data_IF_900064884302
#
_entry.id   IF_900064884302
#
_cell.length_a   1.000
_cell.length_b   1.000
_cell.length_c   1.000
_cell.angle_alpha   90.00
_cell.angle_beta   90.00
_cell.angle_gamma   90.00
#
_symmetry.space_group_name_H-M   'P 1'
#
loop_
_entity.id
_entity.type
_entity.pdbx_description
1 polymer ?
#
# COMPACT_ATOMS: atom_id res chain seq x y z
N UNK A 1 12.70 19.10 8.91
CA UNK A 1 13.18 20.56 8.92
C UNK A 1 12.83 21.61 7.77
N UNK A 2 12.00 22.59 8.04
CA UNK A 2 11.23 23.72 6.95
C UNK A 2 12.23 24.00 5.76
N UNK A 3 12.03 23.74 4.72
CA UNK A 3 13.14 24.38 3.61
C UNK A 3 12.23 25.77 3.35
N UNK A 4 11.32 25.66 3.12
CA UNK A 4 10.35 26.63 2.42
C UNK A 4 9.30 27.29 2.86
N UNK A 5 8.63 28.65 3.19
CA UNK A 5 7.13 28.46 3.19
C UNK A 5 6.76 29.58 2.26
N UNK A 6 5.60 29.42 2.06
CA UNK A 6 4.65 30.37 0.63
C UNK A 6 3.49 30.21 1.65
N UNK A 7 3.03 31.33 2.49
CA UNK A 7 1.52 31.60 2.66
C UNK A 7 0.91 32.70 1.68
N UNK A 8 0.24 31.99 0.78
CA UNK A 8 -0.43 32.97 0.07
C UNK A 8 -1.60 33.61 0.63
N UNK A 9 -2.64 32.76 1.81
CA UNK A 9 -3.08 34.14 2.69
C UNK A 9 -3.22 33.53 4.00
N UNK A 10 -2.94 34.03 4.99
CA UNK A 10 -3.19 34.06 6.35
C UNK A 10 -1.65 34.06 7.04
N UNK A 11 -1.29 33.87 8.07
CA UNK A 11 0.63 33.99 8.94
C UNK A 11 1.30 32.86 8.77
N UNK A 12 2.13 33.04 8.64
CA UNK A 12 3.26 31.55 8.64
C UNK A 12 3.38 31.68 9.97
N UNK A 13 3.02 30.35 10.12
CA UNK A 13 3.57 30.21 12.10
C UNK A 13 4.81 29.44 12.41
N UNK A 14 5.63 29.56 11.03
CA UNK A 14 6.68 28.72 11.37
C UNK A 14 7.90 29.39 9.96
N UNK A 15 9.11 29.73 10.11
CA UNK A 15 10.13 29.53 9.47
C UNK A 15 10.91 28.96 8.21
N UNK A 16 11.62 28.99 7.72
CA UNK A 16 12.59 28.42 7.09
C UNK A 16 13.80 28.34 8.19
N UNK A 17 13.99 26.54 8.30
CA UNK A 17 15.34 26.16 9.26
C UNK A 17 14.75 25.69 10.74
N UNK A 18 13.13 26.02 10.54
CA UNK A 18 12.67 25.57 11.62
C UNK A 18 12.57 24.11 11.80
N UNK A 19 12.48 23.31 12.97
CA UNK A 19 12.35 21.68 13.02
C UNK A 19 10.35 22.39 13.47
N UNK A 20 9.85 21.33 13.24
CA UNK A 20 8.10 20.97 12.90
C UNK A 20 7.67 19.72 13.16
N UNK A 21 6.59 18.91 13.85
CA UNK A 21 6.30 18.05 14.67
C UNK A 21 4.53 17.65 13.92
N UNK A 22 4.89 16.12 13.61
CA UNK A 22 3.17 16.15 12.82
C UNK A 22 1.98 17.20 13.74
N UNK A 23 0.82 17.23 13.45
CA UNK A 23 -0.24 17.97 13.85
C UNK A 23 0.24 20.00 14.65
N UNK A 24 1.54 20.51 14.13
CA UNK A 24 1.74 21.74 14.40
C UNK A 24 1.19 22.68 13.35
N UNK A 25 0.72 23.66 13.54
CA UNK A 25 0.31 24.62 13.13
C UNK A 25 1.72 25.60 12.40
N UNK A 26 1.23 25.03 10.98
CA UNK A 26 2.49 25.55 9.86
C UNK A 26 1.94 27.18 9.07
N UNK A 27 0.94 27.34 8.76
CA UNK A 27 0.03 28.65 8.24
C UNK A 27 -1.28 28.94 9.36
N UNK A 28 -1.14 29.89 9.65
CA UNK A 28 -2.36 30.25 10.82
C UNK A 28 -3.22 31.31 9.68
N UNK A 29 -4.90 30.71 9.76
CA UNK A 29 -5.71 31.24 9.73
C UNK A 29 -6.27 32.63 10.22
N UNK A 30 -5.99 33.33 11.24
CA UNK A 30 -5.76 34.02 12.50
C UNK A 30 -4.94 35.46 12.08
N UNK A 31 -5.27 36.10 11.35
CA UNK A 31 -3.93 37.38 11.53
C UNK A 31 -4.84 38.27 12.34
N UNK A 32 -3.98 38.88 13.34
CA UNK A 32 -3.83 40.16 14.45
C UNK A 32 -3.63 41.27 13.45
N UNK A 33 -4.77 42.25 13.16
CA UNK A 33 -3.95 43.41 12.84
C UNK A 33 -4.38 44.19 13.52
N UNK A 34 -3.52 44.99 14.08
CA UNK A 34 -2.81 45.92 15.03
C UNK A 34 -4.16 47.15 15.24
N UNK A 35 -4.74 47.75 14.42
CA UNK A 35 -5.80 48.68 14.60
C UNK A 35 -7.22 48.18 14.12
N UNK A 36 -7.55 46.96 13.78
CA UNK A 36 -8.91 46.33 13.39
C UNK A 36 -9.60 45.08 14.33
N UNK A 37 -8.32 44.73 14.95
CA UNK A 37 -9.09 43.55 15.89
C UNK A 37 -8.36 42.62 15.56
N UNK A 38 -8.34 41.12 15.95
CA UNK A 38 -8.05 39.85 15.25
C UNK A 38 -8.95 39.74 13.99
N UNK A 39 -8.69 38.97 12.65
CA UNK A 39 -9.20 38.55 11.60
C UNK A 39 -9.27 37.32 11.27
N UNK A 40 -10.26 36.39 10.88
CA UNK A 40 -10.22 35.18 10.54
C UNK A 40 -10.07 35.19 9.01
N UNK A 41 -9.33 34.60 8.16
CA UNK A 41 -9.26 33.97 6.90
C UNK A 41 -9.24 32.30 6.68
N UNK A 42 -9.26 32.01 5.21
CA UNK A 42 -8.99 30.81 5.00
C UNK A 42 -7.13 30.88 5.20
N UNK A 43 -6.57 29.51 5.46
CA UNK A 43 -5.55 29.64 5.30
C UNK A 43 -4.76 29.00 3.87
N UNK A 44 -4.39 29.57 3.55
CA UNK A 44 -3.85 29.47 2.05
C UNK A 44 -1.94 29.51 2.09
N UNK A 45 -1.35 28.53 1.79
CA UNK A 45 -0.01 28.22 1.24
C UNK A 45 1.08 26.88 0.66
N UNK A 46 1.71 26.76 0.87
CA UNK A 46 2.81 25.61 0.82
C UNK A 46 3.86 25.65 1.58
N UNK A 47 4.54 24.82 2.42
CA UNK A 47 5.51 24.48 3.08
C UNK A 47 6.01 23.14 3.09
N UNK A 48 7.26 23.68 1.88
CA UNK A 48 8.40 22.06 1.80
C UNK A 48 9.39 21.83 3.16
N UNK A 49 9.46 20.80 3.11
CA UNK A 49 10.38 20.21 4.41
C UNK A 49 10.73 18.81 3.89
N UNK A 50 12.30 19.01 4.57
CA UNK A 50 13.09 17.83 4.77
C UNK A 50 12.41 16.76 5.65
N UNK A 51 12.68 15.49 5.33
CA UNK A 51 11.53 14.64 6.26
C UNK A 51 12.60 12.99 6.18
N UNK A 52 12.81 12.38 7.14
CA UNK A 52 13.71 11.19 7.36
C UNK A 52 12.26 10.01 7.07
N UNK A 53 12.92 8.82 6.84
CA UNK A 53 11.90 8.00 6.83
C UNK A 53 13.10 6.91 7.44
N UNK A 54 12.54 6.08 8.14
CA UNK A 54 13.67 4.72 8.46
C UNK A 54 12.35 3.51 8.37
N UNK A 55 12.71 2.45 6.99
CA UNK A 55 11.82 1.38 6.48
C UNK A 55 12.26 0.01 6.99
N UNK A 56 11.91 -0.34 7.57
CA UNK A 56 12.54 -2.29 7.88
C UNK A 56 11.66 -3.36 7.70
N UNK A 57 12.37 -4.42 6.17
CA UNK A 57 11.77 -5.80 6.51
C UNK A 57 12.40 -6.36 6.80
N UNK A 58 11.83 -7.35 7.21
CA UNK A 58 12.67 -9.09 6.96
C UNK A 58 12.58 -10.00 6.27
N UNK A 59 13.77 -10.15 5.42
CA UNK A 59 13.50 -11.46 4.90
C UNK A 59 13.78 -12.57 4.74
N UNK A 60 13.18 -14.41 5.33
CA UNK A 60 13.89 -15.00 5.35
C UNK A 60 14.37 -15.42 4.28
N UNK A 61 15.73 -15.96 4.52
CA UNK A 61 16.64 -17.09 3.90
C UNK A 61 16.19 -18.04 3.29
N UNK A 62 15.39 -19.07 4.34
CA UNK A 62 14.54 -19.96 3.50
C UNK A 62 13.56 -20.00 3.33
N UNK A 63 12.90 -20.44 1.93
CA UNK A 63 11.43 -20.23 1.60
C UNK A 63 11.05 -21.31 1.14
N UNK A 64 10.04 -21.65 1.23
CA UNK A 64 8.78 -22.86 0.79
C UNK A 64 9.02 -22.21 -0.54
N UNK A 65 9.25 -22.84 -1.53
CA UNK A 65 8.37 -22.60 -3.50
C UNK A 65 7.81 -23.94 -3.48
N UNK A 66 6.59 -23.66 -3.93
CA UNK A 66 5.72 -24.60 -4.91
C UNK A 66 6.45 -25.13 -5.88
N UNK A 67 7.09 -26.20 -6.25
CA UNK A 67 7.14 -26.04 -7.21
C UNK A 67 6.51 -27.10 -8.31
N UNK A 68 5.96 -26.77 -9.45
CA UNK A 68 4.89 -27.54 -10.29
C UNK A 68 5.77 -28.95 -10.64
N UNK A 69 4.91 -29.65 -10.33
CA UNK A 69 5.04 -31.56 -10.57
C UNK A 69 4.44 -32.26 -11.92
N UNK A 70 3.29 -31.19 -12.23
CA UNK A 70 2.55 -31.77 -13.57
C UNK A 70 0.86 -31.48 -13.03
N UNK A 71 0.11 -31.27 -14.85
CA UNK A 71 -0.93 -31.13 -14.65
C UNK A 71 -1.90 -32.05 -15.32
N UNK A 72 -3.32 -32.47 -14.19
CA UNK A 72 -4.39 -33.00 -15.00
C UNK A 72 -5.58 -32.46 -15.23
N UNK A 73 -6.18 -33.04 -16.26
CA UNK A 73 -7.69 -32.10 -17.01
C UNK A 73 -8.66 -33.10 -16.97
N UNK A 74 -10.20 -32.58 -16.39
CA UNK A 74 -10.74 -33.45 -15.83
C UNK A 74 -12.06 -32.45 -16.64
N UNK A 75 -12.92 -33.38 -17.52
CA UNK A 75 -13.78 -33.00 -18.28
C UNK A 75 -15.36 -33.66 -17.27
N UNK A 76 -16.21 -32.47 -17.32
CA UNK A 76 -18.06 -33.16 -17.07
C UNK A 76 -18.50 -32.09 -17.83
N UNK A 77 -19.93 -33.26 -18.13
CA UNK A 77 -20.82 -32.29 -18.48
C UNK A 77 -21.94 -32.53 -17.36
N UNK A 78 -22.54 -31.47 -17.78
CA UNK A 78 -23.79 -31.18 -16.92
C UNK A 78 -25.08 -30.69 -16.99
N UNK A 79 -26.01 -31.70 -17.01
CA UNK A 79 -27.23 -31.67 -17.49
C UNK A 79 -28.31 -30.90 -16.56
N UNK A 80 -29.03 -30.13 -16.41
CA UNK A 80 -29.52 -29.39 -14.86
C UNK A 80 -29.29 -29.77 -13.84
N UNK A 81 -29.56 -31.29 -13.22
CA UNK A 81 -28.87 -31.50 -11.32
C UNK A 81 -28.57 -32.55 -12.03
N UNK A 82 -27.83 -33.38 -12.93
CA UNK A 82 -26.84 -34.67 -13.29
C UNK A 82 -25.53 -34.15 -13.97
N UNK A 83 -24.41 -34.44 -13.33
CA UNK A 83 -23.67 -34.52 -13.86
C UNK A 83 -22.66 -35.85 -14.39
N UNK A 84 -22.15 -35.82 -15.53
CA UNK A 84 -21.38 -37.16 -16.47
C UNK A 84 -19.99 -36.77 -16.04
N UNK A 85 -18.95 -37.24 -15.45
CA UNK A 85 -17.47 -37.36 -15.71
C UNK A 85 -17.50 -37.63 -16.67
N UNK A 86 -16.35 -37.47 -17.97
CA UNK A 86 -15.86 -38.06 -18.91
C UNK A 86 -13.78 -37.74 -18.57
N UNK A 87 -13.26 -38.93 -18.08
CA UNK A 87 -12.06 -38.20 -17.75
C UNK A 87 -11.35 -38.17 -16.47
N UNK A 88 -11.69 -38.56 -15.51
CA UNK A 88 -11.43 -38.54 -14.09
C UNK A 88 -11.01 -39.63 -14.16
N UNK A 89 -9.19 -39.58 -13.32
CA UNK A 89 -8.48 -40.54 -12.97
C UNK A 89 -8.45 -40.38 -11.61
N UNK A 90 -8.90 -41.03 -10.88
CA UNK A 90 -9.56 -40.64 -9.34
C UNK A 90 -8.95 -41.16 -7.83
N UNK A 91 -7.39 -40.72 -8.56
CA UNK A 91 -6.27 -41.72 -7.48
C UNK A 91 -5.17 -40.25 -7.30
N UNK A 92 -5.56 -39.16 -6.82
CA UNK A 92 -4.95 -38.26 -6.07
C UNK A 92 -5.07 -38.40 -4.40
N UNK A 93 -4.32 -39.24 -4.11
CA UNK A 93 -4.02 -38.88 -2.96
C UNK A 93 -3.23 -38.30 -2.51
N UNK A 94 -2.18 -37.55 -1.58
CA UNK A 94 -1.25 -37.27 -0.72
C UNK A 94 -0.21 -36.66 -1.64
N UNK A 95 -0.65 -35.55 -2.96
CA UNK A 95 -0.11 -34.74 -3.47
C UNK A 95 -0.72 -33.14 -3.12
N UNK A 96 0.03 -32.36 -3.16
CA UNK A 96 -0.70 -31.16 -2.95
C UNK A 96 -0.89 -30.26 -4.26
N UNK A 97 -2.10 -29.86 -4.37
CA UNK A 97 -2.38 -29.51 -6.02
C UNK A 97 -3.52 -28.07 -5.83
N UNK A 98 -3.82 -27.11 -6.46
CA UNK A 98 -4.22 -26.49 -6.85
C UNK A 98 -5.25 -26.61 -8.08
N UNK A 99 -7.15 -26.90 -7.43
CA UNK A 99 -7.88 -26.85 -8.79
C UNK A 99 -8.54 -25.31 -9.16
N UNK A 100 -8.43 -25.86 -10.33
CA UNK A 100 -9.24 -24.59 -11.00
C UNK A 100 -10.40 -25.18 -11.86
N UNK A 101 -11.37 -24.41 -11.63
CA UNK A 101 -12.64 -24.76 -12.57
C UNK A 101 -13.41 -23.80 -13.44
N UNK A 102 -13.15 -23.83 -14.94
CA UNK A 102 -14.00 -23.22 -15.76
C UNK A 102 -14.98 -23.71 -16.12
N UNK A 103 -15.93 -23.25 -16.68
CA UNK A 103 -17.64 -23.50 -16.74
C UNK A 103 -17.56 -22.88 -17.99
N UNK A 104 -17.81 -24.54 -19.34
CA UNK A 104 -18.50 -23.59 -20.72
C UNK A 104 -19.79 -24.14 -20.85
N UNK A 105 -20.65 -22.66 -20.87
CA UNK A 105 -21.71 -22.83 -21.99
C UNK A 105 -21.98 -22.55 -23.50
N UNK A 106 -22.78 -23.34 -24.16
CA UNK A 106 -22.90 -23.32 -25.38
C UNK A 106 -24.28 -22.94 -25.51
N UNK A 107 -24.53 -21.70 -27.05
CA UNK A 107 -26.22 -22.13 -27.43
C UNK A 107 -25.76 -22.53 -28.80
N UNK A 108 -26.80 -23.00 -29.70
CA UNK A 108 -27.07 -23.43 -30.95
C UNK A 108 -28.11 -22.97 -31.36
N UNK A 109 -27.91 -22.25 -32.59
CA UNK A 109 -29.00 -21.01 -33.61
C UNK A 109 -29.48 -20.11 -32.86
N UNK A 110 -29.23 -19.16 -31.83
CA UNK A 110 -29.49 -18.55 -30.53
C UNK A 110 -29.90 -19.07 -29.46
N UNK A 111 -30.22 -19.95 -29.59
CA UNK A 111 -30.70 -20.78 -28.28
C UNK A 111 -29.60 -21.36 -26.84
N UNK A 112 -30.06 -21.01 -25.80
CA UNK A 112 -28.94 -21.80 -24.86
C UNK A 112 -29.42 -22.95 -24.80
N UNK A 113 -27.95 -24.08 -25.18
CA UNK A 113 -28.29 -25.60 -24.55
C UNK A 113 -28.07 -25.64 -23.40
N UNK A 114 -28.79 -26.16 -22.46
CA UNK A 114 -29.16 -26.92 -21.30
C UNK A 114 -27.87 -27.43 -21.25
N UNK A 115 -27.13 -27.82 -21.45
CA UNK A 115 -25.82 -28.81 -21.29
C UNK A 115 -24.63 -27.83 -20.54
N UNK A 116 -23.56 -27.76 -19.50
CA UNK A 116 -22.63 -26.71 -19.29
C UNK A 116 -21.52 -28.21 -19.17
N UNK A 117 -20.18 -27.82 -19.89
CA UNK A 117 -19.15 -28.37 -19.96
C UNK A 117 -18.05 -28.03 -18.79
N UNK A 118 -17.93 -28.70 -18.02
CA UNK A 118 -17.20 -28.42 -16.95
C UNK A 118 -15.61 -29.00 -16.94
N UNK A 119 -14.71 -28.09 -17.26
CA UNK A 119 -13.10 -28.46 -17.13
C UNK A 119 -12.60 -27.88 -15.68
N UNK A 120 -12.03 -29.06 -15.39
CA UNK A 120 -11.55 -29.25 -14.26
C UNK A 120 -9.83 -29.21 -14.39
N UNK A 121 -8.93 -28.31 -13.65
CA UNK A 121 -7.87 -28.55 -14.38
C UNK A 121 -6.75 -28.76 -12.48
N UNK A 122 -6.14 -29.72 -12.42
CA UNK A 122 -5.38 -29.98 -11.26
C UNK A 122 -3.74 -29.87 -11.42
N UNK A 123 -3.21 -28.93 -11.21
CA UNK A 123 -1.87 -28.50 -11.14
C UNK A 123 -1.38 -29.21 -9.60
N UNK A 124 -0.42 -29.79 -9.75
CA UNK A 124 0.35 -30.37 -9.11
C UNK A 124 1.74 -29.51 -8.38
N UNK A 125 1.74 -29.47 -6.96
CA UNK A 125 2.94 -28.76 -6.44
C UNK A 125 3.47 -29.71 -5.51
N UNK A 126 5.09 -29.53 -5.60
CA UNK A 126 5.68 -30.46 -4.29
C UNK A 126 6.36 -29.00 -3.62
N UNK A 127 6.46 -28.85 -2.58
CA UNK A 127 6.59 -27.89 -1.26
C UNK A 127 8.46 -28.34 -1.49
N UNK A 128 9.44 -27.51 -1.96
CA UNK A 128 10.64 -27.12 -1.70
C UNK A 128 11.38 -26.46 -1.38
N UNK A 129 12.26 -26.40 -0.04
CA UNK A 129 12.92 -25.68 0.41
C UNK A 129 13.87 -25.25 -0.58
N UNK A 130 14.05 -23.63 -0.37
CA UNK A 130 14.76 -22.74 -1.18
C UNK A 130 15.50 -21.94 -0.51
N UNK A 131 16.96 -22.10 -0.11
CA UNK A 131 18.06 -20.94 0.05
C UNK A 131 17.71 -19.40 -0.39
N UNK A 132 17.37 -18.77 -0.35
CA UNK A 132 17.82 -17.35 -0.47
C UNK A 132 19.91 -17.09 -0.22
N UNK A 133 20.08 -16.71 -0.82
CA UNK A 133 21.59 -16.08 -1.25
C UNK A 133 21.40 -14.81 0.17
N UNK A 134 22.26 -14.59 0.45
CA UNK A 134 22.04 -12.92 1.37
C UNK A 134 22.10 -11.85 0.44
N UNK A 135 23.06 -11.85 -0.39
CA UNK A 135 22.87 -10.70 -1.55
C UNK A 135 21.64 -10.70 -2.60
N UNK A 136 21.01 -11.85 -2.43
CA UNK A 136 19.53 -11.98 -3.02
C UNK A 136 19.05 -11.33 -2.34
N UNK A 137 18.61 -11.56 -1.23
CA UNK A 137 17.74 -11.20 0.09
C UNK A 137 17.63 -9.97 0.30
N UNK A 138 19.06 -9.21 0.12
CA UNK A 138 19.20 -7.71 0.16
C UNK A 138 18.66 -7.10 -0.62
N UNK A 139 19.19 -7.33 -1.82
CA UNK A 139 18.72 -6.76 -3.17
C UNK A 139 16.94 -6.77 -3.66
N UNK A 140 16.30 -7.69 -2.46
CA UNK A 140 14.99 -8.15 -2.94
C UNK A 140 14.31 -7.11 -1.96
N UNK A 141 14.93 -6.97 -0.23
CA UNK A 141 14.55 -6.03 0.92
C UNK A 141 15.03 -4.55 0.03
N UNK A 142 15.76 -4.44 -0.57
CA UNK A 142 15.83 -2.59 -0.77
C UNK A 142 15.20 -2.52 -1.76
N UNK A 143 14.33 -3.57 -2.73
CA UNK A 143 13.69 -2.88 -4.01
C UNK A 143 12.19 -2.97 -3.50
N UNK A 144 11.73 -3.61 -2.39
CA UNK A 144 10.32 -3.71 -2.25
C UNK A 144 10.34 -2.39 -0.52
N UNK A 145 11.21 -1.94 -0.06
CA UNK A 145 11.54 -0.80 1.01
C UNK A 145 11.60 0.33 -0.44
N UNK A 146 12.39 0.28 -1.41
CA UNK A 146 12.15 1.68 -2.10
C UNK A 146 10.75 2.20 -3.00
N UNK A 147 10.34 0.44 -3.23
CA UNK A 147 8.68 0.68 -3.77
C UNK A 147 7.66 1.10 -2.60
N UNK A 148 7.99 1.04 -1.61
CA UNK A 148 7.39 1.05 -0.44
C UNK A 148 7.46 2.99 -0.47
N UNK A 149 8.69 2.93 0.21
CA UNK A 149 9.02 4.58 0.06
C UNK A 149 8.36 5.61 -0.95
N UNK A 150 8.27 5.15 -2.14
CA UNK A 150 7.96 5.81 -3.42
C UNK A 150 6.39 5.96 -3.12
N UNK A 151 5.63 4.79 -3.09
CA UNK A 151 4.14 5.51 -2.62
C UNK A 151 3.76 6.23 -1.64
N UNK A 152 4.40 6.18 -0.53
CA UNK A 152 4.79 7.33 0.93
C UNK A 152 5.11 8.28 0.26
N UNK A 153 5.98 8.69 -0.35
CA UNK A 153 6.31 9.85 -0.68
C UNK A 153 6.39 10.99 -2.02
N UNK A 154 5.39 9.86 -2.82
CA UNK A 154 4.43 10.52 -4.34
C UNK A 154 3.08 10.94 -3.59
N UNK A 155 2.26 11.76 -4.08
CA UNK A 155 2.83 12.70 -5.27
C UNK A 155 3.43 13.91 -5.09
N UNK A 156 3.28 14.24 -3.65
CA UNK A 156 3.70 15.65 -3.04
C UNK A 156 5.16 15.43 -2.46
N UNK A 157 6.69 14.55 -2.84
CA UNK A 157 7.48 14.71 -2.37
C UNK A 157 8.42 14.30 -3.62
N UNK A 158 9.82 14.12 -3.18
CA UNK A 158 10.93 13.58 -4.18
C UNK A 158 11.91 13.28 -3.15
N UNK A 159 12.42 11.52 -3.12
CA UNK A 159 13.69 11.27 -2.44
C UNK A 159 15.14 12.15 -2.67
N UNK A 160 15.77 12.45 -1.67
CA UNK A 160 17.04 12.87 -1.86
C UNK A 160 17.77 12.49 -2.23
N UNK A 161 18.00 10.94 -0.93
CA UNK A 161 19.16 10.04 -0.53
C UNK A 161 18.50 8.64 0.06
N UNK A 162 18.94 7.80 -0.24
CA UNK A 162 19.04 6.59 0.80
C UNK A 162 20.41 6.29 0.77
N UNK A 163 19.67 5.38 2.03
CA UNK A 163 21.08 4.76 2.50
C UNK A 163 20.42 3.18 2.92
N UNK A 164 21.11 1.83 2.39
CA UNK A 164 20.59 0.79 3.09
C UNK A 164 21.79 0.33 3.46
N UNK A 165 20.90 -0.71 4.49
CA UNK A 165 21.80 -1.43 5.64
C UNK A 165 21.12 -2.78 5.49
N UNK A 166 21.98 -3.87 5.71
CA UNK A 166 21.19 -5.15 5.85
C UNK A 166 21.99 -6.33 7.32
N UNK A 167 21.46 -6.81 8.13
CA UNK A 167 22.08 -7.17 9.28
C UNK A 167 21.41 -8.79 9.12
N UNK A 168 21.81 -9.85 9.24
CA UNK A 168 21.54 -11.07 9.34
C UNK A 168 21.19 -11.38 10.39
N UNK A 169 20.03 -11.79 10.93
CA UNK A 169 19.78 -12.72 11.90
C UNK A 169 18.99 -13.81 12.36
N UNK A 170 19.64 -15.32 12.45
CA UNK A 170 19.70 -16.48 12.20
C UNK A 170 19.49 -16.66 10.80
N UNK A 171 18.25 -17.18 10.63
CA UNK A 171 17.50 -17.32 9.31
C UNK A 171 16.43 -16.71 8.67
N UNK A 172 16.77 -14.93 8.96
CA UNK A 172 16.76 -14.03 8.60
C UNK A 172 17.12 -12.93 8.71
N UNK A 173 17.32 -12.34 7.11
CA UNK A 173 18.03 -11.07 6.98
C UNK A 173 17.12 -9.41 7.39
N UNK A 174 17.30 -9.13 8.28
CA UNK A 174 16.81 -8.00 8.20
C UNK A 174 17.25 -6.53 7.52
N UNK A 175 16.28 -6.18 6.35
CA UNK A 175 16.60 -5.12 5.68
C UNK A 175 15.90 -4.03 6.34
N UNK A 176 17.17 -2.98 6.18
CA UNK A 176 16.92 -1.62 7.04
C UNK A 176 16.82 -0.20 5.84
N UNK A 177 16.40 0.61 4.88
CA UNK A 177 15.66 1.50 4.77
C UNK A 177 15.93 2.94 4.99
N UNK A 178 16.98 3.48 4.96
CA UNK A 178 16.68 5.15 5.60
C UNK A 178 16.85 5.69 4.25
N UNK A 179 15.82 7.06 4.49
CA UNK A 179 16.01 7.88 3.26
C UNK A 179 15.66 9.65 4.00
N UNK A 180 16.13 10.57 3.09
CA UNK A 180 15.91 11.82 3.22
C UNK A 180 14.87 12.00 1.96
N UNK A 181 13.75 12.89 1.84
CA UNK A 181 12.84 13.33 1.53
C UNK A 181 12.52 14.96 1.41
N UNK A 182 12.46 15.27 0.31
CA UNK A 182 11.80 16.80 0.20
C UNK A 182 10.43 16.61 0.12
N UNK A 183 9.53 16.95 0.67
CA UNK A 183 8.11 16.89 0.27
C UNK A 183 7.28 18.63 0.95
N UNK A 184 5.82 18.52 0.76
CA UNK A 184 5.04 18.97 1.02
C UNK A 184 3.99 18.51 2.17
N UNK A 185 4.01 19.35 3.12
CA UNK A 185 4.06 19.05 4.67
C UNK A 185 2.82 19.32 5.07
N UNK A 186 2.02 20.64 4.35
CA UNK A 186 0.33 21.00 4.76
C UNK A 186 -0.39 20.49 4.71
N UNK A 187 -1.00 20.34 5.45
CA UNK A 187 -2.64 19.62 5.57
C UNK A 187 -3.03 20.58 5.82
N UNK A 188 -4.42 21.09 4.91
CA UNK A 188 -5.65 21.87 5.36
C UNK A 188 -6.27 21.31 6.24
N UNK A 189 -6.99 21.81 7.51
CA UNK A 189 -7.50 21.52 8.34
C UNK A 189 -8.83 22.80 8.64
N UNK A 190 -9.86 22.13 8.80
CA UNK A 190 -11.08 23.17 8.94
C UNK A 190 -11.24 23.73 10.50
N UNK A 191 -10.89 25.43 10.54
CA UNK A 191 -11.07 26.00 11.45
C UNK A 191 -12.37 25.95 12.74
N UNK A 192 -12.53 24.71 13.45
CA UNK A 192 -13.87 24.70 14.31
C UNK A 192 -13.90 26.12 15.30
N UNK A 193 -14.58 27.56 14.94
CA UNK A 193 -15.30 28.53 15.96
C UNK A 193 -16.11 27.72 16.67
N UNK A 194 -15.97 27.18 17.98
CA UNK A 194 -16.81 27.48 18.89
C UNK A 194 -17.30 28.53 19.16
N UNK A 195 -18.48 29.58 19.05
CA UNK A 195 -19.20 30.01 19.48
C UNK A 195 -19.67 29.83 20.96
N UNK A 196 -18.90 30.57 21.42
CA UNK A 196 -19.10 30.60 22.63
C UNK A 196 -20.62 31.42 23.10
N UNK A 197 -22.02 31.17 22.62
CA UNK A 197 -22.93 32.14 23.38
C UNK A 197 -22.90 32.87 24.44
N UNK A 198 -22.33 33.78 24.69
CA UNK A 198 -22.74 34.73 25.89
C UNK A 198 -24.18 34.47 26.20
N UNK A 199 -24.06 34.01 28.10
CA UNK A 199 -25.37 33.93 28.22
C UNK A 199 -26.60 35.53 28.23
N UNK A 200 -27.00 35.65 27.81
CA UNK A 200 -27.72 36.78 27.61
C UNK A 200 -28.05 37.61 28.96
N UNK A 201 -27.82 38.50 29.35
CA UNK A 201 -28.31 39.64 30.42
C UNK A 201 -29.70 39.77 30.11
N UNK A 202 -30.53 39.08 30.76
CA UNK A 202 -32.25 39.07 30.50
C UNK A 202 -32.37 40.76 31.67
N UNK A 203 -33.30 41.04 31.21
CA UNK A 203 -33.86 42.39 31.46
C UNK A 203 -34.21 42.52 33.13
#
# INVERSE_FOLDING_TARGET
>A
MVLEVRALNGVAAVLPGSSVTEGQLLISGVEDLETLGARTVAAMGSVTARTWYSLTTRIPLTALEKQACGTKHGFSLVFGKQRVKFFSNSSIEGVNYDKITNNYSGSLLGIPLPVRLVRETWRFYETVPVELDAVQAEQLGERILTEQLGTMVEPYGTVSSTLCSARRRGDVLEVTLAAECVEEIGQSVPILIELTEEPGKGP
#
